data_IF_547991477478
#
_entry.id   IF_547991477478
#
_cell.length_a   1.000
_cell.length_b   1.000
_cell.length_c   1.000
_cell.angle_alpha   90.00
_cell.angle_beta   90.00
_cell.angle_gamma   90.00
#
_symmetry.space_group_name_H-M   'P 1'
#
loop_
_entity.id
_entity.type
_entity.pdbx_description
1 polymer ?
#
# COMPACT_ATOMS: atom_id res chain seq x y z
N UNK A 1 12.27 13.64 33.33
CA UNK A 1 13.03 13.16 32.24
C UNK A 1 11.58 12.47 32.04
N UNK A 2 10.31 13.45 32.10
CA UNK A 2 9.25 13.10 31.40
C UNK A 2 8.44 13.98 29.89
N UNK A 3 10.17 14.78 29.61
CA UNK A 3 9.73 15.48 28.67
C UNK A 3 10.06 14.71 27.20
N UNK A 4 10.82 13.78 27.36
CA UNK A 4 11.14 13.02 25.94
C UNK A 4 9.87 11.75 25.60
N UNK A 5 9.09 11.22 26.42
CA UNK A 5 8.13 10.62 25.75
C UNK A 5 6.77 11.33 25.45
N UNK A 6 7.08 12.43 25.98
CA UNK A 6 5.91 13.65 25.17
C UNK A 6 6.04 14.15 23.61
N UNK A 7 7.41 13.93 23.27
CA UNK A 7 8.04 14.53 21.87
C UNK A 7 8.15 13.34 20.79
N UNK A 8 8.28 12.27 21.34
CA UNK A 8 8.09 11.41 20.26
C UNK A 8 6.78 10.70 19.57
N UNK A 9 5.87 10.97 20.89
CA UNK A 9 4.72 10.56 20.34
C UNK A 9 3.81 11.98 19.42
N UNK A 10 4.37 13.00 19.68
CA UNK A 10 3.92 14.03 18.75
C UNK A 10 4.79 13.70 17.55
N UNK A 11 5.71 13.44 17.27
CA UNK A 11 6.25 13.24 16.17
C UNK A 11 5.42 11.88 15.56
N UNK A 12 5.41 10.70 16.21
CA UNK A 12 4.48 9.87 15.37
C UNK A 12 3.02 10.27 14.76
N UNK A 13 2.07 11.26 15.28
CA UNK A 13 0.86 12.02 15.03
C UNK A 13 0.99 12.30 13.69
N UNK A 14 2.41 13.64 14.18
CA UNK A 14 2.79 13.93 12.55
C UNK A 14 3.17 13.42 11.12
N UNK A 15 3.86 12.30 11.26
CA UNK A 15 4.18 11.36 10.26
C UNK A 15 2.80 11.09 9.70
N UNK A 16 1.83 10.18 10.90
CA UNK A 16 1.07 10.03 10.25
C UNK A 16 -0.55 10.78 9.32
N UNK A 17 -0.45 12.13 9.76
CA UNK A 17 -0.70 13.38 9.38
C UNK A 17 -0.45 13.53 7.93
N UNK A 18 1.11 13.32 7.45
CA UNK A 18 1.70 13.58 6.71
C UNK A 18 1.45 12.80 5.48
N UNK A 19 1.16 11.39 5.64
CA UNK A 19 0.50 10.54 4.60
C UNK A 19 -0.52 11.01 4.14
N UNK A 20 -1.72 11.43 5.14
CA UNK A 20 -3.11 11.73 4.93
C UNK A 20 -3.02 13.42 4.69
N UNK A 21 -2.35 14.27 4.75
CA UNK A 21 -2.48 15.44 3.56
C UNK A 21 -1.41 15.17 2.23
N UNK A 22 -0.67 14.37 1.90
CA UNK A 22 -0.46 13.91 0.49
C UNK A 22 -1.58 13.42 -0.69
N UNK A 23 -2.68 13.30 -0.23
CA UNK A 23 -3.88 12.97 -0.53
C UNK A 23 -5.35 13.30 -0.60
N UNK A 24 -5.05 14.52 -0.88
CA UNK A 24 -5.82 15.55 -0.81
C UNK A 24 -6.49 15.56 -2.18
N UNK A 25 -5.58 15.33 -3.27
CA UNK A 25 -6.15 15.71 -4.67
C UNK A 25 -7.72 14.25 -4.99
N UNK A 26 -7.98 15.50 -5.71
CA UNK A 26 -9.71 14.73 -5.84
C UNK A 26 -9.40 13.21 -6.68
N UNK A 27 -10.15 12.43 -6.58
CA UNK A 27 -10.55 11.31 -6.67
C UNK A 27 -10.19 10.80 -8.13
N UNK A 28 -9.59 10.82 -9.58
CA UNK A 28 -10.15 10.55 -10.45
C UNK A 28 -10.31 9.59 -11.35
N UNK A 29 -11.94 8.60 -10.57
CA UNK A 29 -12.42 7.63 -10.79
C UNK A 29 -13.44 7.65 -12.00
N UNK A 30 -12.97 6.86 -12.98
CA UNK A 30 -14.21 7.01 -14.35
C UNK A 30 -15.48 5.80 -14.01
N UNK A 31 -14.44 4.97 -13.31
CA UNK A 31 -15.25 3.38 -12.44
C UNK A 31 -15.28 2.39 -13.08
N UNK A 32 -15.91 1.22 -12.74
CA UNK A 32 -15.47 -0.28 -13.05
C UNK A 32 -15.66 -0.40 -14.88
N UNK A 33 -16.59 0.03 -15.32
CA UNK A 33 -17.04 0.01 -16.29
C UNK A 33 -16.71 1.16 -17.59
N UNK A 34 -15.27 1.86 -17.63
CA UNK A 34 -14.47 2.71 -18.10
C UNK A 34 -14.37 2.22 -19.76
N UNK A 35 -15.69 2.68 -20.58
CA UNK A 35 -16.10 2.97 -21.98
C UNK A 35 -14.28 2.53 -22.78
N UNK A 36 -13.85 3.41 -22.78
CA UNK A 36 -12.31 3.33 -23.43
C UNK A 36 -11.24 2.06 -23.26
N UNK A 37 -11.35 1.89 -21.65
CA UNK A 37 -10.12 0.70 -21.41
C UNK A 37 -11.32 -0.86 -21.77
N UNK A 38 -12.72 -0.84 -21.79
CA UNK A 38 -12.98 -1.73 -22.76
C UNK A 38 -12.60 -2.41 -23.94
N UNK A 39 -12.81 -0.36 -24.93
CA UNK A 39 -12.51 -1.18 -25.79
C UNK A 39 -11.32 -1.60 -26.59
N UNK A 40 -10.30 -0.66 -25.65
CA UNK A 40 -8.92 -1.23 -25.66
C UNK A 40 -8.52 -2.41 -25.19
N UNK A 41 -9.20 -3.15 -24.06
CA UNK A 41 -8.98 -4.84 -23.80
C UNK A 41 -9.76 -5.45 -25.22
N UNK A 42 -10.62 -4.59 -25.79
CA UNK A 42 -10.90 -5.98 -27.21
C UNK A 42 -9.88 -5.63 -28.22
N UNK A 43 -9.23 -4.85 -28.35
CA UNK A 43 -8.71 -4.57 -29.38
C UNK A 43 -7.11 -4.62 -29.45
N UNK A 44 -6.63 -4.04 -28.28
CA UNK A 44 -4.93 -3.55 -28.20
C UNK A 44 -4.50 -4.89 -27.02
N UNK A 45 -3.77 -5.37 -28.08
CA UNK A 45 -3.38 -6.83 -27.16
C UNK A 45 -2.38 -6.53 -25.53
N UNK A 46 -1.74 -5.33 -25.53
CA UNK A 46 -0.22 -5.07 -24.76
C UNK A 46 -1.02 -4.17 -23.61
N UNK A 47 -2.44 -3.95 -23.72
CA UNK A 47 -3.11 -3.35 -22.39
C UNK A 47 -4.09 -4.39 -22.11
N UNK A 48 -4.56 -5.13 -22.79
CA UNK A 48 -4.92 -6.51 -21.97
C UNK A 48 -4.18 -7.84 -21.19
N UNK A 49 -2.67 -7.55 -21.91
CA UNK A 49 -1.89 -8.37 -20.65
C UNK A 49 -1.61 -7.27 -19.80
N UNK A 50 -1.27 -6.45 -19.83
CA UNK A 50 -1.00 -5.45 -18.26
C UNK A 50 -2.29 -5.27 -17.49
N UNK A 51 -3.55 -5.58 -17.92
CA UNK A 51 -4.63 -5.87 -17.28
C UNK A 51 -4.57 -7.17 -16.57
N UNK A 52 -4.37 -8.21 -17.36
CA UNK A 52 -4.62 -9.21 -16.98
C UNK A 52 -3.57 -9.70 -15.45
N UNK A 53 -2.49 -8.95 -16.10
CA UNK A 53 -1.17 -8.89 -15.11
C UNK A 53 -1.99 -8.29 -13.41
N UNK A 54 -2.37 -7.32 -14.17
CA UNK A 54 -3.24 -6.04 -11.87
C UNK A 54 -4.53 -7.26 -11.97
N UNK A 55 -5.24 -7.83 -12.54
CA UNK A 55 -6.36 -8.59 -12.04
C UNK A 55 -5.60 -9.62 -11.22
N UNK A 56 -4.82 -9.97 -11.54
CA UNK A 56 -3.73 -11.21 -10.94
C UNK A 56 -3.16 -11.26 -9.63
N UNK A 57 -3.38 -9.41 -9.32
CA UNK A 57 -2.74 -8.95 -8.03
C UNK A 57 -3.51 -8.98 -7.06
N UNK A 58 -2.90 -8.59 -5.90
CA UNK A 58 -3.65 -8.60 -4.39
C UNK A 58 -3.88 -7.23 -3.58
N UNK A 59 -4.89 -7.72 -2.52
CA UNK A 59 -4.84 -6.35 -1.66
C UNK A 59 -5.90 -5.07 -2.21
N UNK A 60 -6.21 -4.28 -1.93
CA UNK A 60 -6.22 -2.68 -2.70
C UNK A 60 -5.28 -2.68 -4.07
N UNK A 61 -5.96 -2.74 -4.85
CA UNK A 61 -5.44 -2.58 -6.05
C UNK A 61 -6.34 -0.73 -7.18
N UNK A 62 -5.34 -0.79 -8.06
CA UNK A 62 -6.23 0.69 -9.31
C UNK A 62 -5.53 0.57 -9.98
N UNK A 63 -5.87 0.36 -11.27
CA UNK A 63 -5.76 0.41 -12.83
C UNK A 63 -6.05 1.88 -13.73
N UNK A 64 -4.89 2.38 -13.93
CA UNK A 64 -4.68 3.50 -14.40
C UNK A 64 -4.77 3.48 -15.95
N UNK A 65 -5.14 4.58 -16.76
CA UNK A 65 -4.66 4.48 -18.68
C UNK A 65 -4.43 6.13 -18.62
N UNK A 66 -3.64 6.36 -19.34
CA UNK A 66 -2.81 7.69 -20.06
C UNK A 66 -3.92 7.94 -21.38
N UNK A 67 -4.12 9.02 -21.72
CA UNK A 67 -5.31 9.21 -22.71
C UNK A 67 -4.34 10.43 -23.55
N UNK A 68 -4.53 10.76 -24.50
CA UNK A 68 -4.15 11.27 -25.27
C UNK A 68 -4.92 12.33 -26.04
N UNK A 69 -4.55 13.55 -26.68
CA UNK A 69 -5.62 14.22 -27.40
C UNK A 69 -6.48 13.63 -28.72
N UNK A 70 -5.86 12.63 -28.93
CA UNK A 70 -6.77 11.85 -29.67
C UNK A 70 -7.46 10.73 -29.27
N UNK A 71 -7.87 10.72 -28.58
CA UNK A 71 -8.54 10.29 -27.42
C UNK A 71 -7.93 8.43 -27.21
N UNK A 72 -7.04 8.37 -27.42
CA UNK A 72 -6.06 6.83 -27.44
C UNK A 72 -5.60 6.81 -26.16
N UNK A 73 -5.36 5.32 -25.47
CA UNK A 73 -4.38 5.16 -24.45
C UNK A 73 -3.23 5.10 -25.39
N UNK A 74 -2.10 5.89 -24.55
CA UNK A 74 -0.78 5.53 -24.40
C UNK A 74 0.46 5.05 -23.34
N UNK A 75 -0.05 4.73 -22.37
CA UNK A 75 0.55 4.46 -21.45
C UNK A 75 -1.01 3.80 -20.44
N UNK A 76 -0.31 2.72 -19.27
CA UNK A 76 -0.74 1.98 -18.48
C UNK A 76 -0.25 2.11 -17.45
N UNK A 77 -0.68 2.46 -15.78
CA UNK A 77 -0.16 2.46 -14.71
C UNK A 77 -1.12 1.45 -13.85
N UNK A 78 -0.56 0.68 -12.60
CA UNK A 78 -1.34 -0.17 -12.03
C UNK A 78 -0.42 0.19 -10.92
N UNK A 79 -1.45 -0.10 -9.20
CA UNK A 79 -0.86 -0.42 -8.19
C UNK A 79 -1.48 -1.68 -7.34
N UNK A 80 -0.63 -2.52 -6.78
CA UNK A 80 -1.30 -3.41 -5.72
C UNK A 80 -0.79 -3.59 -4.07
N UNK A 81 -1.77 -4.19 -3.92
CA UNK A 81 -1.34 -4.83 -2.45
C UNK A 81 -0.94 -3.37 -1.60
N UNK A 82 -1.86 -2.20 -1.74
CA UNK A 82 -2.10 -1.23 -0.73
C UNK A 82 -3.11 -1.17 0.41
N UNK A 83 -2.37 -0.69 1.29
CA UNK A 83 -3.23 -0.32 2.61
C UNK A 83 -4.46 0.39 2.55
N UNK A 84 -4.53 1.56 1.85
CA UNK A 84 -5.98 1.81 1.54
C UNK A 84 -6.30 1.89 0.13
N UNK A 85 -7.15 2.17 -0.75
CA UNK A 85 -8.21 2.30 -1.95
C UNK A 85 -7.03 3.90 -1.99
N UNK A 86 -7.20 4.67 -1.17
CA UNK A 86 -6.54 6.00 -1.83
C UNK A 86 -4.78 5.97 -2.31
N UNK A 87 -4.13 4.99 -1.63
CA UNK A 87 -3.02 4.46 -1.64
C UNK A 87 -2.68 3.93 -3.05
N UNK A 88 -3.70 3.11 -3.06
CA UNK A 88 -3.63 2.25 -4.63
C UNK A 88 -3.89 2.98 -5.54
N UNK A 89 -4.49 4.59 -6.26
CA UNK A 89 -5.02 5.30 -6.73
C UNK A 89 -3.68 6.43 -6.43
N UNK A 90 -3.59 6.81 -5.85
CA UNK A 90 -2.04 7.45 -5.98
C UNK A 90 -1.05 6.98 -6.71
N UNK A 91 -0.85 5.84 -6.64
CA UNK A 91 0.34 4.85 -6.88
C UNK A 91 -0.02 4.40 -8.49
N UNK A 92 -0.90 3.79 -8.78
CA UNK A 92 -1.90 3.82 -10.38
C UNK A 92 -1.66 5.50 -10.81
N UNK A 93 -1.92 6.35 -10.59
CA UNK A 93 -1.57 7.53 -11.26
C UNK A 93 -0.16 8.04 -11.31
N UNK A 94 0.67 7.46 -10.10
CA UNK A 94 1.98 7.82 -10.38
C UNK A 94 2.68 6.80 -11.84
N UNK A 95 2.21 5.84 -11.83
CA UNK A 95 2.90 4.56 -12.62
C UNK A 95 2.70 5.33 -14.18
N UNK A 96 1.23 5.89 -13.90
CA UNK A 96 0.59 6.11 -15.21
C UNK A 96 1.32 7.14 -15.96
N UNK A 97 1.85 8.34 -15.03
CA UNK A 97 2.08 9.37 -15.11
C UNK A 97 3.83 9.22 -16.03
N UNK A 98 4.43 7.96 -15.00
CA UNK A 98 5.75 8.01 -15.22
C UNK A 98 6.23 7.44 -16.69
N UNK A 99 5.18 6.05 -17.08
CA UNK A 99 4.94 5.47 -18.09
C UNK A 99 4.87 5.97 -19.91
N UNK A 100 4.07 7.17 -19.33
CA UNK A 100 3.37 8.07 -20.15
C UNK A 100 4.45 9.47 -20.67
N UNK A 101 5.24 9.20 -19.72
CA UNK A 101 5.89 10.72 -19.39
C UNK A 101 5.64 11.71 -19.37
N UNK A 102 4.35 11.97 -18.85
CA UNK A 102 4.03 13.39 -18.66
C UNK A 102 2.74 13.79 -19.65
N UNK A 103 3.05 12.94 -21.14
CA UNK A 103 2.36 12.80 -21.94
C UNK A 103 0.44 12.65 -21.79
N UNK A 104 -0.23 13.20 -22.15
CA UNK A 104 -1.71 12.59 -21.85
C UNK A 104 -2.23 13.03 -20.72
N UNK A 105 -3.70 12.93 -20.39
CA UNK A 105 -4.30 12.76 -18.99
C UNK A 105 -4.18 11.65 -18.37
N UNK A 106 -3.97 11.17 -16.79
CA UNK A 106 -3.67 10.34 -16.55
C UNK A 106 -5.09 9.85 -15.55
N UNK A 107 -6.08 8.56 -15.27
CA UNK A 107 -7.06 8.31 -14.73
C UNK A 107 -7.32 7.04 -14.28
N UNK A 108 -7.91 7.41 -13.02
CA UNK A 108 -7.87 5.66 -12.42
C UNK A 108 -8.96 4.88 -13.00
N UNK A 109 -9.33 4.24 -13.87
CA UNK A 109 -9.99 3.23 -14.76
C UNK A 109 -10.63 2.01 -14.03
N UNK A 110 -10.31 1.39 -13.12
CA UNK A 110 -10.41 0.00 -12.09
C UNK A 110 -10.05 0.30 -11.24
N UNK A 111 -10.74 -0.32 -10.38
CA UNK A 111 -10.44 -0.83 -8.43
C UNK A 111 -11.15 -1.57 -8.30
N UNK A 112 -10.13 -2.36 -7.13
CA UNK A 112 -10.54 -3.56 -7.36
C UNK A 112 -10.27 -4.15 -5.42
N UNK A 113 -10.81 -4.66 -4.62
CA UNK A 113 -10.48 -5.52 -3.12
C UNK A 113 -9.82 -6.75 -3.64
N UNK A 114 -9.23 -8.08 -3.49
CA UNK A 114 -8.90 -8.86 -3.39
C UNK A 114 -8.42 -9.76 -1.95
N UNK A 115 -9.00 -10.66 -1.80
CA UNK A 115 -8.94 -11.16 -0.29
C UNK A 115 -8.03 -12.33 -0.51
N UNK A 116 -7.27 -12.03 -0.73
CA UNK A 116 -6.23 -12.97 -0.78
C UNK A 116 -5.45 -13.95 0.75
N UNK A 117 -6.78 -13.97 1.05
CA UNK A 117 -5.81 -14.67 2.83
C UNK A 117 -6.19 -16.03 2.65
N UNK A 118 -6.41 -17.00 2.08
CA UNK A 118 -6.47 -18.00 2.06
C UNK A 118 -5.78 -18.88 2.95
N UNK A 119 -6.46 -19.64 4.21
CA UNK A 119 -6.06 -20.49 5.12
C UNK A 119 -6.10 -19.61 6.55
N UNK A 120 -6.56 -18.14 5.94
CA UNK A 120 -6.87 -17.56 7.41
C UNK A 120 -8.75 -17.35 7.73
N UNK A 121 -8.88 -17.11 8.86
CA UNK A 121 -10.29 -16.83 9.11
C UNK A 121 -10.89 -15.83 9.18
N UNK A 122 -11.70 -15.31 9.01
CA UNK A 122 -12.40 -13.97 9.11
C UNK A 122 -12.10 -13.42 10.12
N UNK A 123 -12.29 -13.96 11.32
CA UNK A 123 -11.75 -13.09 12.53
C UNK A 123 -10.34 -12.98 12.72
N UNK A 124 -9.00 -13.06 11.44
CA UNK A 124 -8.07 -13.37 11.64
C UNK A 124 -7.98 -11.65 11.07
N UNK A 125 -8.39 -11.86 9.87
CA UNK A 125 -8.56 -10.78 9.19
C UNK A 125 -8.92 -9.58 9.33
N UNK A 126 -10.16 -9.82 10.13
CA UNK A 126 -10.92 -8.65 10.89
C UNK A 126 -10.56 -8.15 12.04
N UNK A 127 -9.73 -9.05 12.48
CA UNK A 127 -8.46 -8.63 13.87
C UNK A 127 -7.39 -7.66 13.59
N UNK A 128 -6.97 -7.59 12.13
CA UNK A 128 -5.77 -7.48 11.78
C UNK A 128 -6.01 -6.07 11.59
N UNK A 129 -5.03 -5.20 11.86
CA UNK A 129 -5.22 -2.89 11.06
C UNK A 129 -4.94 -2.97 10.00
N UNK A 130 -5.68 -3.48 9.55
CA UNK A 130 -6.15 -3.41 7.80
C UNK A 130 -5.56 -1.65 7.31
N UNK A 131 -6.00 -0.99 8.02
CA UNK A 131 -5.75 0.25 7.87
C UNK A 131 -4.01 1.00 7.67
N UNK A 132 -3.11 0.07 8.33
CA UNK A 132 -2.00 0.27 8.78
C UNK A 132 -0.82 -0.36 8.01
N UNK A 133 -1.15 -2.20 7.98
CA UNK A 133 -0.28 -3.13 7.47
C UNK A 133 -0.83 -2.93 5.69
N UNK A 134 -0.01 -3.83 5.05
CA UNK A 134 -0.39 -4.20 3.22
C UNK A 134 -1.54 -5.47 3.59
N UNK A 135 -1.88 -5.60 2.68
CA UNK A 135 -3.10 -6.88 2.47
C UNK A 135 -2.15 -8.48 2.81
N UNK A 136 -0.62 -8.35 1.78
CA UNK A 136 -0.48 -9.00 1.93
C UNK A 136 0.36 -9.88 3.51
N UNK A 137 0.77 -8.73 4.41
CA UNK A 137 1.04 -8.93 5.55
C UNK A 137 0.61 -9.22 6.34
N UNK A 138 -1.00 -8.86 6.64
CA UNK A 138 -1.68 -9.64 7.13
C UNK A 138 -1.62 -11.71 7.64
N UNK A 139 -1.35 -12.41 7.15
CA UNK A 139 -0.60 -13.10 7.37
C UNK A 139 0.41 -13.00 8.42
N UNK A 140 1.50 -12.41 8.23
CA UNK A 140 2.71 -12.15 9.33
C UNK A 140 2.05 -11.44 10.69
N UNK A 141 1.22 -10.22 10.35
CA UNK A 141 0.35 -10.14 11.80
C UNK A 141 -0.06 -11.23 12.19
N UNK A 142 -0.94 -12.22 11.79
CA UNK A 142 -1.29 -13.35 12.69
C UNK A 142 -0.12 -13.81 12.92
N UNK A 143 0.31 -14.43 12.36
CA UNK A 143 1.68 -14.82 12.97
C UNK A 143 2.40 -14.26 14.15
N UNK A 144 2.51 -12.94 14.30
CA UNK A 144 3.07 -12.47 14.94
C UNK A 144 2.33 -12.09 16.19
N UNK A 145 1.15 -12.00 15.53
CA UNK A 145 0.21 -12.47 16.99
C UNK A 145 0.32 -13.42 18.42
N UNK A 146 0.29 -14.47 17.80
CA UNK A 146 0.96 -16.08 18.26
C UNK A 146 1.97 -16.26 18.79
N UNK A 147 3.30 -15.08 18.25
CA UNK A 147 4.60 -15.25 18.63
C UNK A 147 4.47 -14.69 20.23
N UNK A 148 5.80 -15.78 20.53
CA UNK A 148 6.45 -15.29 22.17
C UNK A 148 7.20 -14.04 22.37
N UNK A 149 6.54 -13.70 23.29
CA UNK A 149 6.97 -12.51 24.12
C UNK A 149 8.57 -12.40 24.14
N UNK A 150 9.94 -11.72 24.21
CA UNK A 150 9.75 -10.21 23.79
C UNK A 150 9.90 -10.24 21.88
N UNK A 151 8.93 -9.37 21.88
CA UNK A 151 8.32 -9.26 20.14
C UNK A 151 7.96 -7.84 19.87
N UNK A 152 8.08 -7.59 18.59
CA UNK A 152 7.50 -6.17 18.19
C UNK A 152 7.07 -6.71 16.39
N UNK A 153 6.14 -5.57 16.00
CA UNK A 153 5.99 -5.36 14.75
C UNK A 153 5.76 -3.52 14.42
N UNK A 154 6.55 -3.78 13.22
CA UNK A 154 7.05 -2.65 12.10
C UNK A 154 6.77 -2.48 10.93
N UNK A 155 6.28 -1.41 11.25
CA UNK A 155 5.58 -0.90 9.17
C UNK A 155 6.22 0.40 8.79
N UNK A 156 6.38 0.51 7.39
CA UNK A 156 6.54 1.50 6.92
C UNK A 156 5.21 2.12 6.72
N UNK A 157 5.67 3.76 7.16
CA UNK A 157 4.24 4.55 7.13
C UNK A 157 2.92 4.58 6.12
N UNK A 158 3.87 4.63 4.62
CA UNK A 158 2.71 4.86 3.69
C UNK A 158 2.35 3.53 3.18
N UNK A 159 3.65 2.87 2.89
CA UNK A 159 3.44 1.33 1.99
C UNK A 159 2.44 0.61 2.58
N UNK A 160 2.61 0.76 4.21
CA UNK A 160 2.52 -0.78 5.46
C UNK A 160 3.02 -2.03 5.12
N UNK A 161 4.08 -2.19 4.27
CA UNK A 161 5.19 -3.08 4.06
C UNK A 161 5.23 -3.34 6.05
N UNK A 162 5.41 -4.79 6.31
CA UNK A 162 5.72 -4.87 7.97
C UNK A 162 6.93 -5.88 7.89
N UNK A 163 7.43 -5.80 8.75
CA UNK A 163 8.45 -6.30 9.51
C UNK A 163 8.12 -6.57 11.43
N UNK A 164 8.96 -7.78 11.53
CA UNK A 164 8.51 -8.28 12.84
C UNK A 164 9.74 -9.56 13.59
N UNK A 165 9.88 -9.19 14.98
CA UNK A 165 10.40 -9.77 15.53
C UNK A 165 10.12 -10.62 16.67
N UNK A 166 10.84 -12.25 17.13
CA UNK A 166 10.04 -12.46 18.38
C UNK A 166 11.60 -12.95 19.43
N UNK A 167 11.24 -14.02 20.22
CA UNK A 167 12.46 -14.02 20.99
C UNK A 167 13.78 -13.19 21.24
N UNK A 168 13.47 -12.12 21.60
CA UNK A 168 14.70 -11.20 21.73
C UNK A 168 15.01 -11.43 23.25
N UNK A 169 15.94 -10.58 23.21
CA UNK A 169 16.64 -10.24 24.61
C UNK A 169 15.68 -8.86 25.54
N UNK A 170 14.91 -8.56 24.71
CA UNK A 170 14.04 -7.31 25.65
C UNK A 170 12.96 -6.55 24.65
N UNK A 171 11.98 -5.93 25.33
CA UNK A 171 10.75 -5.70 23.93
C UNK A 171 11.90 -4.35 22.99
N UNK A 172 12.98 -3.86 24.05
CA UNK A 172 13.49 -3.04 23.22
C UNK A 172 14.57 -2.96 21.93
N UNK A 173 15.09 -4.19 22.70
CA UNK A 173 15.64 -5.23 21.81
C UNK A 173 14.84 -5.55 20.15
N UNK A 174 13.66 -5.83 19.91
CA UNK A 174 12.50 -6.23 19.66
C UNK A 174 12.57 -4.91 18.50
N UNK A 175 12.23 -4.00 18.80
CA UNK A 175 12.21 -2.42 18.16
C UNK A 175 13.20 -2.09 17.57
N UNK A 176 14.14 -2.14 18.16
CA UNK A 176 15.13 -1.54 17.58
C UNK A 176 15.57 -2.47 16.24
N UNK A 177 15.25 -3.60 16.45
CA UNK A 177 15.82 -4.93 15.20
C UNK A 177 14.68 -4.64 14.28
N UNK A 178 13.23 -4.30 14.92
CA UNK A 178 11.90 -4.11 13.75
C UNK A 178 12.40 -3.12 12.89
N UNK A 179 12.61 -1.36 13.59
CA UNK A 179 12.88 -0.57 13.03
C UNK A 179 14.00 -0.45 11.60
N UNK A 180 15.21 -1.42 12.33
CA UNK A 180 16.62 -0.92 11.58
C UNK A 180 15.92 -2.13 10.28
N UNK A 181 15.27 -2.89 10.41
CA UNK A 181 15.01 -4.04 8.88
C UNK A 181 13.85 -3.14 8.47
N UNK A 182 12.97 -2.33 8.81
CA UNK A 182 12.48 -1.28 8.08
C UNK A 182 12.84 -0.43 7.41
N UNK A 183 13.77 0.20 8.47
CA UNK A 183 14.74 1.48 7.59
C UNK A 183 15.21 0.76 6.55
N UNK A 184 15.97 -0.05 6.12
CA UNK A 184 17.18 -0.98 5.16
C UNK A 184 16.16 -1.64 4.49
N UNK A 185 14.43 -1.72 4.13
CA UNK A 185 13.99 -2.08 3.14
C UNK A 185 12.78 -1.69 2.52
N UNK A 186 12.45 -0.47 3.68
CA UNK A 186 11.17 0.61 3.14
C UNK A 186 11.33 1.10 1.53
N UNK A 187 10.39 1.23 0.91
CA UNK A 187 10.30 1.84 0.07
C UNK A 187 10.68 3.52 0.00
N UNK A 188 11.65 3.76 -1.18
CA UNK A 188 12.13 5.59 -0.67
C UNK A 188 10.79 5.99 -1.06
N UNK A 189 9.59 5.96 -1.69
CA UNK A 189 8.51 6.80 -1.06
C UNK A 189 8.09 6.92 0.32
N UNK A 190 8.71 6.00 1.47
CA UNK A 190 8.10 5.79 2.91
C UNK A 190 8.62 6.89 3.45
N UNK A 191 8.22 7.84 4.21
CA UNK A 191 8.52 9.10 4.96
C UNK A 191 9.39 8.48 6.60
N UNK A 192 8.99 6.98 6.94
CA UNK A 192 9.23 6.34 8.18
C UNK A 192 9.05 5.30 8.74
N UNK A 193 10.02 4.25 9.00
CA UNK A 193 9.07 3.20 10.00
C UNK A 193 8.61 3.49 11.56
N UNK A 194 7.32 2.88 11.91
CA UNK A 194 6.76 2.79 12.96
C UNK A 194 6.54 1.41 13.84
N UNK A 195 6.89 1.61 14.68
CA UNK A 195 6.54 0.54 15.84
C UNK A 195 4.69 0.69 15.73
N UNK A 196 4.59 -0.54 15.30
CA UNK A 196 2.80 -0.87 15.36
C UNK A 196 2.43 -1.31 16.73
N UNK A 197 3.32 -2.36 17.14
CA UNK A 197 2.78 -3.18 18.01
C UNK A 197 3.96 -3.80 18.93
N UNK A 198 4.24 -3.89 20.47
CA UNK A 198 5.08 -4.95 20.74
C UNK A 198 5.13 -4.80 22.07
N UNK A 199 5.15 -6.14 22.54
CA UNK A 199 5.40 -6.57 24.05
C UNK A 199 6.57 -7.28 24.71
#
# INVERSE_FOLDING_TARGET
MNYIKGLALVLAVVALQACSQMHSQKMDYSGPEDAMLTDALANQQWIKDEYKEYQSRRGYKAFAIAVDYAEMIIATGFADDKVTKQAAFDEALRMCKHFSQGDGECRVVDEQVSNGHAGLTKQQIDGAPKELIAHRDIRQYVQYTKAEAPKAFVVAACSGQSFWFEQQASKQKAEEKGLQKCELNRHDSDPCCTVLESE
#
